data_IF_900578963425
#
_entry.id   IF_900578963425
#
_cell.length_a   1.000
_cell.length_b   1.000
_cell.length_c   1.000
_cell.angle_alpha   90.00
_cell.angle_beta   90.00
_cell.angle_gamma   90.00
#
_symmetry.space_group_name_H-M   'P 1'
#
loop_
_entity.id
_entity.type
_entity.pdbx_description
1 polymer ?
#
# COMPACT_ATOMS: atom_id res chain seq x y z
N UNK A 1 4.76 -50.72 27.91
CA UNK A 1 4.46 -49.76 26.73
C UNK A 1 3.90 -48.42 26.26
N UNK A 2 4.75 -47.77 26.50
CA UNK A 2 4.82 -46.26 27.19
C UNK A 2 4.72 -45.21 25.56
N UNK A 3 3.35 -44.46 25.57
CA UNK A 3 3.73 -43.02 24.82
C UNK A 3 3.85 -43.13 23.30
N UNK A 4 2.54 -43.40 22.37
CA UNK A 4 2.78 -43.20 21.00
C UNK A 4 1.36 -42.10 21.25
N UNK A 5 1.92 -41.01 21.83
CA UNK A 5 1.16 -39.34 21.66
C UNK A 5 1.45 -39.05 19.58
N UNK A 6 0.22 -39.93 19.43
CA UNK A 6 0.23 -39.68 18.19
C UNK A 6 -0.06 -38.60 17.58
N UNK A 7 0.38 -37.21 16.90
CA UNK A 7 0.16 -36.29 16.75
C UNK A 7 -0.94 -35.93 16.27
N UNK A 8 -1.74 -35.58 17.01
CA UNK A 8 -3.73 -35.22 16.77
C UNK A 8 -3.54 -33.50 15.96
N UNK A 9 -2.60 -33.44 15.15
CA UNK A 9 -2.70 -32.31 14.33
C UNK A 9 -3.35 -33.01 12.73
N UNK A 10 -4.25 -32.37 12.29
CA UNK A 10 -5.17 -32.75 11.06
C UNK A 10 -4.18 -32.50 10.05
N UNK A 11 -3.91 -33.73 8.83
CA UNK A 11 -2.49 -33.42 7.96
C UNK A 11 -2.76 -32.33 7.26
N UNK A 12 -3.84 -31.62 6.74
CA UNK A 12 -4.33 -30.31 6.28
C UNK A 12 -3.99 -29.09 7.02
N UNK A 13 -4.35 -29.04 8.23
CA UNK A 13 -3.75 -27.45 9.23
C UNK A 13 -2.57 -27.01 8.35
N UNK A 14 -1.59 -27.49 8.37
CA UNK A 14 0.12 -27.16 8.16
C UNK A 14 -0.21 -26.42 6.24
N UNK A 15 -1.00 -27.34 5.70
CA UNK A 15 -1.45 -26.76 3.88
C UNK A 15 -2.12 -25.38 4.07
N UNK A 16 -3.31 -25.26 4.66
CA UNK A 16 -3.94 -24.34 4.80
C UNK A 16 -3.16 -22.57 5.72
N UNK A 17 -2.66 -23.28 6.60
CA UNK A 17 -1.48 -22.03 7.01
C UNK A 17 -1.11 -21.48 6.21
N UNK A 18 -0.06 -22.04 5.73
CA UNK A 18 0.69 -21.81 4.58
C UNK A 18 0.27 -21.10 3.69
N UNK A 19 -0.75 -21.65 2.42
CA UNK A 19 -1.92 -21.07 1.59
C UNK A 19 -2.15 -19.93 2.26
N UNK A 20 -2.23 -19.61 3.22
CA UNK A 20 -2.52 -18.49 4.02
C UNK A 20 -1.82 -16.90 3.95
N UNK A 21 -0.80 -17.66 4.61
CA UNK A 21 0.61 -16.97 4.65
C UNK A 21 0.97 -16.24 3.22
N UNK A 22 1.01 -17.39 2.12
CA UNK A 22 1.08 -17.10 1.05
C UNK A 22 0.17 -15.62 0.26
N UNK A 23 -1.18 -16.02 0.40
CA UNK A 23 -2.15 -15.00 0.15
C UNK A 23 -1.77 -14.09 0.92
N UNK A 24 -1.51 -13.65 2.13
CA UNK A 24 -1.09 -12.64 2.61
C UNK A 24 0.06 -11.98 2.21
N UNK A 25 1.49 -12.45 2.14
CA UNK A 25 2.62 -11.64 1.08
C UNK A 25 2.16 -11.20 -0.54
N UNK A 26 1.21 -12.12 -0.87
CA UNK A 26 0.86 -11.32 -2.23
C UNK A 26 -0.12 -10.85 -2.20
N UNK A 27 -0.73 -10.29 -1.35
CA UNK A 27 -1.91 -9.45 -1.09
C UNK A 27 -0.82 -7.87 -0.52
N UNK A 28 0.19 -8.01 0.34
CA UNK A 28 1.06 -6.75 0.69
C UNK A 28 1.74 -6.54 -0.25
N UNK A 29 2.41 -7.41 -1.19
CA UNK A 29 3.16 -7.11 -2.25
C UNK A 29 2.12 -6.20 -3.48
N UNK A 30 1.48 -7.06 -3.47
CA UNK A 30 0.66 -6.18 -4.41
C UNK A 30 0.08 -4.53 -4.00
N UNK A 31 0.23 -4.40 -3.07
CA UNK A 31 -0.25 -2.74 -2.51
C UNK A 31 0.99 -2.17 -2.46
N UNK A 32 2.03 -2.62 -2.32
CA UNK A 32 3.28 -1.76 -2.16
C UNK A 32 3.46 -1.33 -3.27
N UNK A 33 3.46 -2.84 -4.16
CA UNK A 33 3.72 -2.05 -5.94
C UNK A 33 2.83 -1.02 -6.57
N UNK A 34 1.22 -0.83 -6.06
CA UNK A 34 0.87 0.05 -5.88
C UNK A 34 1.23 1.46 -5.29
N UNK A 35 1.70 1.64 -4.27
CA UNK A 35 2.24 2.54 -3.69
C UNK A 35 3.33 2.75 -4.28
N UNK A 36 4.02 2.56 -4.78
CA UNK A 36 5.40 2.52 -5.50
C UNK A 36 4.89 3.46 -6.81
N UNK A 37 4.23 2.54 -7.21
CA UNK A 37 4.02 3.40 -8.70
C UNK A 37 2.95 4.56 -8.61
N UNK A 38 1.67 4.65 -7.73
CA UNK A 38 0.99 6.29 -7.48
C UNK A 38 2.79 7.21 -7.02
N UNK A 39 3.39 6.70 -6.45
CA UNK A 39 4.67 7.60 -6.17
C UNK A 39 5.40 8.15 -7.34
N UNK A 40 5.68 7.06 -8.11
CA UNK A 40 6.45 7.37 -9.69
C UNK A 40 5.18 8.44 -10.28
N UNK A 41 3.88 8.07 -10.29
CA UNK A 41 3.12 8.95 -10.87
C UNK A 41 3.31 10.79 -10.66
N UNK A 42 3.26 10.53 -9.52
CA UNK A 42 3.72 11.64 -8.74
C UNK A 42 4.86 12.73 -9.26
N UNK A 43 6.03 11.65 -9.71
CA UNK A 43 7.33 11.89 -10.02
C UNK A 43 7.47 12.53 -11.27
N UNK A 44 6.25 11.78 -12.26
CA UNK A 44 6.23 11.91 -13.67
C UNK A 44 5.72 13.25 -14.19
N UNK A 45 4.34 13.42 -13.40
CA UNK A 45 3.89 14.86 -13.12
C UNK A 45 4.66 16.05 -12.63
N UNK A 46 4.92 15.54 -11.90
CA UNK A 46 6.32 16.78 -11.60
C UNK A 46 7.29 17.10 -12.03
N UNK A 47 8.06 16.34 -12.78
CA UNK A 47 9.07 16.54 -13.59
C UNK A 47 8.42 16.81 -15.17
N UNK A 48 7.69 16.52 -15.24
CA UNK A 48 6.57 17.24 -16.76
C UNK A 48 6.54 18.77 -16.71
N UNK A 49 6.72 19.38 -15.22
CA UNK A 49 5.98 21.03 -15.28
C UNK A 49 7.27 22.05 -15.84
N UNK A 50 6.49 22.83 -16.30
CA UNK A 50 7.83 23.97 -16.99
C UNK A 50 8.44 24.43 -15.70
N UNK A 51 7.96 24.70 -14.38
CA UNK A 51 8.93 24.56 -13.31
C UNK A 51 8.53 23.79 -12.21
N UNK A 52 9.36 22.76 -12.11
CA UNK A 52 9.46 21.58 -11.36
C UNK A 52 9.39 22.02 -9.75
N UNK A 53 8.35 21.94 -9.02
CA UNK A 53 8.85 21.92 -7.32
C UNK A 53 9.62 20.82 -7.16
N UNK A 54 10.87 21.18 -6.20
CA UNK A 54 11.24 20.06 -5.82
C UNK A 54 11.00 19.09 -4.72
N UNK A 55 9.60 19.79 -3.65
CA UNK A 55 9.00 18.80 -2.45
C UNK A 55 8.66 18.13 -2.68
N UNK A 56 7.72 18.02 -3.79
CA UNK A 56 6.76 16.69 -4.26
C UNK A 56 8.02 15.30 -5.31
N UNK A 57 8.65 16.00 -5.66
CA UNK A 57 10.26 15.29 -6.79
C UNK A 57 10.92 14.38 -5.03
N UNK A 58 11.13 15.24 -4.21
CA UNK A 58 11.61 14.30 -2.72
C UNK A 58 10.92 13.59 -2.15
N UNK A 59 9.52 14.30 -1.93
CA UNK A 59 8.12 13.34 -1.09
C UNK A 59 7.67 12.04 -2.17
N UNK A 60 7.72 12.14 -3.49
CA UNK A 60 7.83 11.18 -4.02
C UNK A 60 8.81 9.73 -4.27
N UNK A 61 10.19 10.12 -4.14
CA UNK A 61 11.49 8.96 -3.70
C UNK A 61 11.07 8.55 -2.47
N UNK A 62 11.01 9.73 -1.50
CA UNK A 62 10.99 8.87 -0.17
C UNK A 62 9.81 8.19 0.10
N UNK A 63 8.80 8.46 -0.21
CA UNK A 63 7.92 7.55 -0.36
C UNK A 63 8.14 6.18 -0.86
N UNK A 64 8.71 6.23 -1.94
CA UNK A 64 8.91 5.14 -2.99
C UNK A 64 10.06 4.12 -1.96
N UNK A 65 11.04 4.87 -1.58
CA UNK A 65 12.06 4.08 -0.58
C UNK A 65 11.33 3.41 0.69
N UNK A 66 10.60 4.24 1.31
CA UNK A 66 9.60 4.18 2.55
C UNK A 66 9.33 2.26 2.40
N UNK A 67 8.39 2.55 1.15
CA UNK A 67 7.09 1.36 0.87
C UNK A 67 8.45 0.01 0.76
N UNK A 68 9.39 0.67 -0.21
CA UNK A 68 10.59 -0.62 -0.22
C UNK A 68 11.26 -1.22 1.02
N UNK A 69 11.71 -0.01 1.91
CA UNK A 69 12.00 -0.20 2.90
C UNK A 69 11.24 -1.17 4.20
N UNK A 70 9.65 -0.66 3.65
CA UNK A 70 8.49 -2.05 4.59
C UNK A 70 8.67 -3.04 4.16
N UNK A 71 8.60 -3.50 2.84
CA UNK A 71 8.58 -4.78 2.22
C UNK A 71 9.54 -5.90 1.97
N UNK A 72 10.84 -4.91 2.56
CA UNK A 72 12.07 -5.65 2.72
C UNK A 72 12.91 -6.05 4.09
N UNK A 73 12.26 -5.22 5.08
CA UNK A 73 12.99 -4.88 6.30
C UNK A 73 11.84 -5.36 7.28
N UNK A 74 10.55 -5.85 7.20
CA UNK A 74 9.63 -5.44 7.69
C UNK A 74 8.60 -6.51 7.77
N UNK A 75 9.60 -7.86 7.70
CA UNK A 75 8.89 -9.43 7.47
C UNK A 75 8.17 -9.97 8.70
N UNK A 76 8.23 -9.70 10.38
CA UNK A 76 8.15 -10.28 11.32
C UNK A 76 7.24 -9.60 11.57
N UNK A 77 6.15 -8.43 11.21
CA UNK A 77 5.34 -7.80 11.86
C UNK A 77 4.59 -7.65 10.72
N UNK A 78 3.33 -8.14 10.79
CA UNK A 78 2.27 -7.78 9.31
C UNK A 78 1.42 -6.21 10.07
N UNK A 79 1.09 -6.31 11.03
CA UNK A 79 0.17 -5.25 11.36
C UNK A 79 1.33 -4.28 10.65
N UNK A 80 2.61 -3.94 10.77
CA UNK A 80 3.61 -2.54 10.90
C UNK A 80 3.48 -2.56 9.62
N UNK A 81 4.00 -3.83 8.76
CA UNK A 81 3.35 -4.03 7.04
C UNK A 81 2.22 -3.08 6.62
N UNK A 82 0.99 -3.62 7.49
CA UNK A 82 -0.60 -3.10 6.99
C UNK A 82 -0.47 -1.45 7.63
N UNK A 83 -0.11 -1.46 8.28
CA UNK A 83 -0.22 0.26 8.84
C UNK A 83 0.71 1.51 8.08
N UNK A 84 2.27 0.58 7.74
CA UNK A 84 2.83 1.34 7.27
C UNK A 84 2.71 1.58 5.52
N UNK A 85 1.88 0.49 4.86
CA UNK A 85 1.24 1.02 3.42
C UNK A 85 -0.25 1.72 3.69
N UNK A 86 -0.91 1.81 4.58
CA UNK A 86 -2.07 2.59 5.38
C UNK A 86 -1.24 3.87 4.67
N UNK A 87 -0.31 4.08 5.65
CA UNK A 87 0.08 5.18 5.94
C UNK A 87 0.80 6.01 4.30
N UNK A 88 1.47 4.83 3.28
CA UNK A 88 1.61 5.25 2.49
C UNK A 88 0.76 5.62 1.06
N UNK A 89 -0.38 4.85 1.22
CA UNK A 89 -1.60 5.43 0.58
C UNK A 89 -2.06 6.39 0.73
N UNK A 90 -2.48 7.02 2.23
CA UNK A 90 -2.71 8.40 2.73
C UNK A 90 -1.56 9.36 2.07
N UNK A 91 -0.54 9.35 1.89
CA UNK A 91 0.67 10.14 1.82
C UNK A 91 0.54 10.52 0.38
N UNK A 92 0.48 9.73 -0.43
CA UNK A 92 0.15 9.79 -1.77
C UNK A 92 -1.01 10.22 -2.23
N UNK A 93 -2.32 9.87 -1.11
CA UNK A 93 -3.43 10.89 -1.43
C UNK A 93 -3.56 12.22 -1.21
N UNK A 94 -2.44 12.41 -0.41
CA UNK A 94 -2.26 14.20 0.75
C UNK A 94 -1.74 14.59 -0.31
N UNK A 95 -0.33 14.37 -0.98
CA UNK A 95 0.63 15.14 -1.77
C UNK A 95 0.10 15.12 -3.43
N UNK A 96 -0.96 14.58 -3.62
CA UNK A 96 -1.90 14.94 -5.08
C UNK A 96 -2.45 16.10 -5.40
N UNK A 97 -2.83 17.32 -4.91
CA UNK A 97 -2.81 18.75 -5.12
C UNK A 97 -1.84 19.01 -5.33
N UNK A 98 -0.79 18.83 -4.96
CA UNK A 98 0.51 19.87 -4.66
C UNK A 98 0.90 19.23 -5.74
N UNK A 99 0.91 18.78 -6.58
CA UNK A 99 1.72 17.99 -8.06
C UNK A 99 1.11 18.77 -9.19
N UNK A 100 -0.10 19.85 -8.86
CA UNK A 100 -0.69 20.45 -10.49
C UNK A 100 -0.09 21.75 -10.46
N UNK A 101 -0.20 22.07 -11.62
CA UNK A 101 -0.17 23.95 -12.06
C UNK A 101 -1.54 24.03 -12.00
N UNK A 102 -1.78 25.18 -11.84
CA UNK A 102 -3.14 26.34 -10.97
C UNK A 102 -3.59 26.68 -12.36
N UNK A 103 -3.30 26.71 -13.67
CA UNK A 103 -3.17 27.39 -14.86
C UNK A 103 -4.99 27.70 -15.47
N UNK A 104 -5.21 26.49 -15.85
CA UNK A 104 -6.71 26.03 -16.59
C UNK A 104 -7.89 25.59 -15.99
N UNK A 105 -9.26 26.67 -15.91
CA UNK A 105 -10.57 26.04 -15.27
C UNK A 105 -11.20 24.78 -16.03
N UNK A 106 -10.87 24.27 -17.04
CA UNK A 106 -11.11 22.96 -17.64
C UNK A 106 -10.27 21.70 -17.47
N UNK A 107 -8.97 22.00 -17.09
CA UNK A 107 -7.84 21.40 -16.82
C UNK A 107 -8.44 20.54 -15.23
N UNK A 108 -9.27 21.50 -14.34
CA UNK A 108 -9.61 21.77 -13.03
C UNK A 108 -11.04 20.41 -12.54
N UNK A 109 -11.90 20.36 -13.78
CA UNK A 109 -12.83 19.57 -13.83
C UNK A 109 -12.28 18.02 -13.85
N UNK A 110 -11.54 18.05 -15.01
CA UNK A 110 -10.82 16.58 -14.88
C UNK A 110 -9.89 15.79 -13.54
N UNK A 111 -8.89 17.08 -13.27
CA UNK A 111 -8.72 17.07 -11.45
C UNK A 111 -9.60 16.77 -11.06
N UNK A 112 -10.44 17.27 -10.11
CA UNK A 112 -11.54 16.92 -9.51
C UNK A 112 -12.25 15.14 -9.48
N UNK A 113 -12.01 15.02 -11.42
CA UNK A 113 -12.93 13.50 -11.33
C UNK A 113 -11.98 13.05 -11.24
N UNK A 114 -10.42 12.34 -11.27
CA UNK A 114 -9.23 12.17 -11.12
C UNK A 114 -8.92 12.03 -9.35
N UNK A 115 -9.25 13.53 -8.63
CA UNK A 115 -8.72 13.04 -7.11
C UNK A 115 -10.10 12.26 -6.85
N UNK A 116 -11.18 12.73 -7.12
CA UNK A 116 -12.33 11.46 -6.65
C UNK A 116 -12.35 10.39 -6.80
N UNK A 117 -11.48 9.73 -8.14
CA UNK A 117 -11.08 8.38 -8.27
C UNK A 117 -10.18 7.76 -7.80
N UNK A 118 -8.92 8.58 -7.41
CA UNK A 118 -7.99 8.02 -6.35
C UNK A 118 -8.31 7.95 -4.90
N UNK A 119 -9.54 8.97 -4.57
CA UNK A 119 -9.82 8.93 -3.38
C UNK A 119 -10.49 7.50 -2.91
N UNK A 120 -11.46 7.61 -3.59
CA UNK A 120 -12.78 6.25 -3.52
C UNK A 120 -11.64 4.46 -3.88
N UNK A 121 -10.50 4.65 -4.55
CA UNK A 121 -9.27 3.82 -4.92
C UNK A 121 -8.55 3.63 -3.57
N UNK A 122 -8.33 4.69 -2.97
CA UNK A 122 -7.84 4.71 -1.64
C UNK A 122 -8.29 4.07 -0.29
N UNK A 123 -9.61 4.96 -0.63
CA UNK A 123 -10.77 4.03 0.51
C UNK A 123 -10.68 2.47 0.66
N UNK A 124 -10.86 2.02 -1.14
CA UNK A 124 -10.97 0.46 -0.57
C UNK A 124 -10.13 -0.34 -0.01
N UNK A 125 -8.46 0.42 -0.84
CA UNK A 125 -7.42 -0.05 -0.37
C UNK A 125 -7.65 0.04 0.78
N UNK A 126 -7.29 1.15 2.02
CA UNK A 126 -7.43 1.00 3.15
C UNK A 126 -8.60 0.28 3.82
N UNK A 127 -10.02 -0.14 3.42
CA UNK A 127 -10.69 -0.71 3.87
C UNK A 127 -10.12 -2.41 3.43
N UNK A 128 -9.78 -2.92 2.71
CA UNK A 128 -9.17 -4.10 2.76
C UNK A 128 -8.47 -4.05 3.65
N UNK A 129 -7.11 -3.44 3.68
CA UNK A 129 -5.83 -3.87 4.62
C UNK A 129 -6.42 -3.71 6.37
N UNK A 130 -7.50 -2.37 6.78
CA UNK A 130 -8.31 -2.62 8.22
C UNK A 130 -9.56 -4.17 8.09
N UNK A 131 -9.43 -4.78 6.93
CA UNK A 131 -10.88 -5.99 7.29
C UNK A 131 -9.44 -6.96 7.19
N UNK A 132 -8.43 -7.23 6.81
CA UNK A 132 -7.25 -7.88 7.01
C UNK A 132 -6.49 -8.23 7.83
N UNK A 133 -6.61 -6.91 8.60
CA UNK A 133 -6.20 -6.46 10.07
C UNK A 133 -6.63 -6.72 11.06
N UNK A 134 -8.09 -6.90 11.14
CA UNK A 134 -9.15 -7.52 11.63
C UNK A 134 -9.04 -9.14 11.70
N UNK A 135 -9.02 -9.60 10.49
CA UNK A 135 -9.25 -10.91 10.34
C UNK A 135 -7.59 -11.61 11.11
N UNK A 136 -6.76 -11.07 10.70
CA UNK A 136 -5.45 -11.15 11.60
C UNK A 136 -5.79 -11.20 12.77
N UNK A 137 -6.35 -10.17 13.81
CA UNK A 137 -7.00 -9.64 14.94
C UNK A 137 -7.79 -11.14 15.59
N UNK A 138 -8.64 -11.76 15.13
CA UNK A 138 -9.26 -12.40 15.33
C UNK A 138 -9.36 -14.06 15.55
N UNK A 139 -7.68 -14.30 14.75
CA UNK A 139 -7.55 -15.51 14.54
C UNK A 139 -6.04 -16.01 15.95
#
# INVERSE_FOLDING_TARGET
MAYLAQDSSPPFAGYHALVAIHLMYVFLIYSAIIAVFMAGAIWGRTVEQPSPRWVPLLFSNVLALFVLFLALFVTDSALLLIAGLILAHCMNLLFEPFCSPQEDKRLQDDKTSYLKLRTILTTVVISSHLAFAFIIYSL
#
